data_IF_030004216818
#
_entry.id   IF_030004216818
#
_cell.length_a   1.000
_cell.length_b   1.000
_cell.length_c   1.000
_cell.angle_alpha   90.00
_cell.angle_beta   90.00
_cell.angle_gamma   90.00
#
_symmetry.space_group_name_H-M   'P 1'
#
loop_
_entity.id
_entity.type
_entity.pdbx_description
1 polymer ?
#
# COMPACT_ATOMS: atom_id res chain seq x y z
N UNK A 1 46.68 -20.01 -7.82
CA UNK A 1 46.69 -18.25 -8.43
C UNK A 1 44.97 -19.51 -9.22
N UNK A 2 43.79 -18.95 -8.95
CA UNK A 2 42.80 -17.71 -7.81
C UNK A 2 41.74 -18.37 -7.56
N UNK A 3 41.23 -18.30 -6.25
CA UNK A 3 39.80 -18.25 -5.75
C UNK A 3 39.63 -17.04 -5.40
N UNK A 4 38.65 -16.84 -5.76
CA UNK A 4 37.69 -15.04 -5.44
C UNK A 4 36.39 -15.06 -5.85
N UNK A 5 35.48 -15.78 -6.05
CA UNK A 5 34.11 -15.91 -6.03
C UNK A 5 33.52 -14.51 -5.28
N UNK A 6 33.39 -13.63 -5.57
CA UNK A 6 32.58 -12.22 -5.54
C UNK A 6 31.27 -12.57 -5.72
N UNK A 7 30.74 -13.47 -4.74
CA UNK A 7 28.99 -13.47 -4.10
C UNK A 7 28.67 -12.26 -3.82
N UNK A 8 28.45 -11.58 -4.47
CA UNK A 8 27.84 -10.02 -4.08
C UNK A 8 26.65 -10.45 -3.44
N UNK A 9 26.29 -11.28 -2.12
CA UNK A 9 25.11 -11.13 -1.45
C UNK A 9 24.49 -10.44 -1.30
N UNK A 10 24.18 -9.02 -2.20
CA UNK A 10 23.09 -8.24 -1.89
C UNK A 10 22.00 -8.93 -1.51
N UNK A 11 21.41 -9.29 0.13
CA UNK A 11 20.15 -8.97 1.00
C UNK A 11 19.80 -7.72 1.02
N UNK A 12 18.86 -8.11 0.18
CA UNK A 12 18.13 -7.02 -0.62
C UNK A 12 16.80 -6.82 0.54
N UNK A 13 16.98 -5.76 1.43
CA UNK A 13 16.00 -5.37 2.26
C UNK A 13 14.82 -4.98 1.11
N UNK A 14 13.61 -6.11 0.58
CA UNK A 14 12.74 -5.82 -0.43
C UNK A 14 12.17 -4.87 0.00
N UNK A 15 12.50 -3.73 -0.34
CA UNK A 15 10.99 -2.95 -0.03
C UNK A 15 9.77 -2.66 -0.33
N UNK A 16 9.13 -2.09 0.20
CA UNK A 16 7.63 -1.99 -0.52
C UNK A 16 7.52 -1.52 -2.07
N UNK A 17 8.59 -0.79 -2.82
CA UNK A 17 8.96 -0.54 -3.96
C UNK A 17 9.20 -1.74 -5.21
N UNK A 18 9.63 -2.93 -4.42
CA UNK A 18 9.74 -4.63 -4.84
C UNK A 18 8.00 -4.51 -5.83
N UNK A 19 7.31 -4.55 -5.27
CA UNK A 19 5.92 -4.75 -5.00
C UNK A 19 5.27 -3.94 -6.39
N UNK A 20 5.50 -2.76 -7.10
CA UNK A 20 5.31 -2.33 -7.79
C UNK A 20 6.11 -2.39 -9.02
N UNK A 21 5.57 -3.02 -10.54
CA UNK A 21 6.06 -2.74 -11.56
C UNK A 21 6.72 -1.25 -12.28
N UNK A 22 6.98 -1.37 -12.85
CA UNK A 22 8.08 -0.33 -13.50
C UNK A 22 7.11 0.65 -13.90
N UNK A 23 5.75 0.38 -14.27
CA UNK A 23 4.76 1.21 -14.77
C UNK A 23 4.27 1.72 -13.36
N UNK A 24 4.81 1.55 -12.30
CA UNK A 24 3.69 1.80 -10.83
C UNK A 24 2.37 0.97 -10.35
N UNK A 25 2.39 -0.22 -10.89
CA UNK A 25 1.46 -0.43 -10.75
C UNK A 25 1.19 -1.56 -10.25
N UNK A 26 0.31 -2.05 -8.47
CA UNK A 26 0.71 -3.39 -8.20
C UNK A 26 0.92 -4.69 -9.16
N UNK A 27 1.88 -5.53 -8.74
CA UNK A 27 1.84 -6.55 -9.88
C UNK A 27 0.75 -7.40 -9.25
N UNK A 28 0.45 -7.75 -7.54
CA UNK A 28 0.03 -8.89 -6.88
C UNK A 28 -0.24 -7.95 -5.44
N UNK A 29 -1.63 -8.48 -4.20
CA UNK A 29 -1.82 -8.11 -3.30
C UNK A 29 -0.47 -9.50 -2.62
N UNK A 30 0.22 -9.15 -1.64
CA UNK A 30 1.04 -9.64 -0.80
C UNK A 30 0.51 -10.30 0.00
N UNK A 31 0.43 -11.75 0.06
CA UNK A 31 -0.22 -13.00 0.73
C UNK A 31 0.56 -12.93 2.41
N UNK A 32 1.64 -12.18 2.76
CA UNK A 32 2.65 -12.27 3.59
C UNK A 32 1.94 -11.15 4.77
N UNK A 33 1.09 -10.72 5.69
CA UNK A 33 0.68 -10.13 6.77
C UNK A 33 1.67 -8.63 6.63
N UNK A 34 2.70 -9.12 6.78
CA UNK A 34 4.21 -8.21 6.92
C UNK A 34 4.20 -7.47 5.60
N UNK A 35 4.19 -7.89 4.64
CA UNK A 35 4.65 -7.03 3.56
C UNK A 35 3.06 -6.09 2.95
N UNK A 36 1.78 -7.06 3.38
CA UNK A 36 0.82 -6.25 2.94
C UNK A 36 0.14 -5.20 3.83
N UNK A 37 1.15 -5.13 5.01
CA UNK A 37 1.00 -3.80 6.05
C UNK A 37 1.99 -2.41 5.41
N UNK A 38 3.40 -3.63 4.90
CA UNK A 38 3.62 -2.20 4.35
C UNK A 38 3.80 -1.53 3.07
N UNK A 39 2.80 -2.31 2.15
CA UNK A 39 2.39 -1.86 1.30
C UNK A 39 0.65 -1.16 1.51
N UNK A 40 -0.06 -1.28 2.49
CA UNK A 40 -1.01 -0.68 2.94
C UNK A 40 -0.49 0.76 3.66
N UNK A 41 0.19 0.61 4.38
CA UNK A 41 1.42 1.71 4.93
C UNK A 41 1.43 3.28 3.76
N UNK A 42 2.64 2.29 2.63
CA UNK A 42 2.77 3.24 1.57
C UNK A 42 1.91 3.90 0.94
N UNK A 43 0.42 3.02 0.69
CA UNK A 43 -0.73 3.48 -0.10
C UNK A 43 -0.88 4.30 0.61
N UNK A 44 -1.16 4.39 1.79
CA UNK A 44 -1.90 5.37 2.70
C UNK A 44 -1.01 7.12 2.96
N UNK A 45 0.52 6.64 2.50
CA UNK A 45 1.07 7.74 2.96
C UNK A 45 1.28 8.39 1.32
N UNK A 46 1.22 7.78 0.45
CA UNK A 46 1.23 8.09 -0.90
C UNK A 46 0.27 8.62 -1.65
N UNK A 47 -1.12 8.27 -1.48
CA UNK A 47 -2.23 8.60 -2.17
C UNK A 47 -3.07 9.05 -1.39
N UNK A 48 -3.13 9.50 0.02
CA UNK A 48 -4.16 9.59 0.79
C UNK A 48 -3.48 11.38 1.68
N UNK A 49 -3.70 12.18 1.86
CA UNK A 49 -3.43 13.45 2.75
C UNK A 49 -4.19 12.84 4.20
N UNK A 50 -3.63 13.38 5.32
CA UNK A 50 -3.94 12.96 6.49
C UNK A 50 -4.97 13.97 7.03
N UNK A 51 -4.95 15.39 6.74
CA UNK A 51 -5.89 16.51 7.17
C UNK A 51 -7.15 16.15 6.02
N UNK A 52 -7.32 15.28 4.91
CA UNK A 52 -8.17 15.17 3.99
C UNK A 52 -9.49 14.14 4.34
N UNK A 53 -10.93 14.25 4.35
CA UNK A 53 -11.88 13.21 3.93
C UNK A 53 -12.05 13.42 2.36
N UNK A 54 -11.92 11.76 1.95
CA UNK A 54 -12.20 11.66 0.81
C UNK A 54 -13.57 11.06 0.82
N UNK A 55 -13.94 11.11 -0.47
CA UNK A 55 -15.49 10.20 -0.88
C UNK A 55 -15.30 8.80 -1.34
N UNK A 56 -16.38 7.88 -0.92
CA UNK A 56 -15.88 6.22 -1.85
C UNK A 56 -15.58 6.95 -3.12
N UNK A 57 -16.37 7.38 -4.02
CA UNK A 57 -15.49 7.56 -5.63
C UNK A 57 -14.39 8.00 -5.89
N UNK A 58 -13.59 8.84 -5.04
CA UNK A 58 -12.11 9.76 -4.77
C UNK A 58 -11.75 8.80 -4.37
N UNK A 59 -11.67 7.58 -3.18
CA UNK A 59 -10.59 6.58 -2.86
C UNK A 59 -10.31 5.54 -3.77
N UNK A 60 -11.72 5.28 -5.05
CA UNK A 60 -11.42 4.40 -5.81
C UNK A 60 -10.83 4.83 -7.01
N UNK A 61 -11.08 6.28 -7.67
CA UNK A 61 -10.42 6.62 -8.40
C UNK A 61 -8.72 6.54 -7.90
N UNK A 62 -8.13 6.94 -6.53
CA UNK A 62 -7.08 6.48 -6.72
C UNK A 62 -6.12 5.37 -6.12
N UNK A 63 -7.08 4.38 -6.19
CA UNK A 63 -6.51 2.79 -6.18
C UNK A 63 -6.62 2.37 -6.92
N UNK A 64 -7.27 2.73 -8.26
CA UNK A 64 -7.64 2.12 -9.54
C UNK A 64 -6.33 2.92 -10.02
N UNK A 65 -5.19 3.99 -9.58
CA UNK A 65 -3.86 4.38 -10.46
C UNK A 65 -3.38 2.88 -10.01
N UNK A 66 -3.11 2.39 -8.89
CA UNK A 66 -2.67 1.31 -8.41
C UNK A 66 -2.40 0.20 -8.81
N UNK A 67 -4.05 -0.31 -8.50
CA UNK A 67 -4.66 -1.71 -9.05
C UNK A 67 -5.98 -1.86 -9.40
N UNK A 68 -6.38 -2.66 -10.44
CA UNK A 68 -7.90 -2.65 -10.66
C UNK A 68 -9.12 -3.26 -9.91
N UNK A 69 -8.45 -3.84 -8.50
CA UNK A 69 -9.50 -4.39 -7.53
C UNK A 69 -8.82 -3.25 -6.10
N UNK A 70 -9.27 -2.00 -6.89
CA UNK A 70 -9.68 -0.83 -5.59
C UNK A 70 -10.77 -1.35 -4.40
N UNK A 71 -11.73 -2.13 -4.64
CA UNK A 71 -12.18 -2.54 -3.78
C UNK A 71 -11.44 -3.52 -3.04
N UNK A 72 -10.99 -4.33 -2.84
CA UNK A 72 -10.22 -4.93 -2.40
C UNK A 72 -9.09 -4.30 -1.39
N UNK A 73 -8.64 -3.26 -2.24
CA UNK A 73 -7.43 -2.80 -1.64
C UNK A 73 -7.99 -1.65 -0.37
N UNK A 74 -9.43 -0.95 -0.69
CA UNK A 74 -10.13 -0.36 0.16
C UNK A 74 -10.10 -0.87 1.26
N UNK A 75 -11.24 -2.40 0.97
CA UNK A 75 -11.35 -3.07 2.20
C UNK A 75 -9.68 -3.22 2.97
N UNK A 76 -8.93 -3.71 2.71
CA UNK A 76 -7.48 -3.69 3.26
C UNK A 76 -6.90 -2.56 4.24
N UNK A 77 -7.29 -1.91 3.65
CA UNK A 77 -7.20 -0.29 4.17
C UNK A 77 -7.69 -0.30 5.10
N UNK A 78 -9.16 -0.41 5.32
CA UNK A 78 -10.15 -0.29 6.52
C UNK A 78 -9.94 -1.09 7.47
N UNK A 79 -9.29 -2.17 7.05
CA UNK A 79 -9.18 -3.41 8.34
C UNK A 79 -7.71 -3.25 8.83
N UNK A 80 -6.58 -3.19 7.73
CA UNK A 80 -5.80 -2.82 8.73
C UNK A 80 -5.31 -1.89 9.93
N UNK A 81 -6.72 -0.50 9.41
CA UNK A 81 -6.43 0.47 10.11
C UNK A 81 -5.74 1.47 9.85
N UNK A 82 -5.77 1.67 8.75
CA UNK A 82 -4.41 2.97 7.57
C UNK A 82 -5.86 3.87 7.60
N UNK A 83 -6.89 3.21 6.86
CA UNK A 83 -8.31 4.58 6.52
C UNK A 83 -9.09 3.94 7.84
N UNK A 84 -9.86 4.83 7.70
CA UNK A 84 -11.34 4.72 8.75
C UNK A 84 -12.66 5.06 7.37
N UNK A 85 -13.58 4.79 7.87
CA UNK A 85 -14.68 4.87 7.35
C UNK A 85 -16.09 5.47 7.81
N UNK A 86 -16.77 6.29 7.05
CA UNK A 86 -18.44 7.03 7.82
C UNK A 86 -19.16 5.56 8.40
N UNK A 87 -20.02 5.85 8.96
CA UNK A 87 -21.27 4.56 9.37
C UNK A 87 -21.71 4.75 7.79
N UNK A 88 -22.41 5.92 7.46
CA UNK A 88 -23.03 5.94 5.91
C UNK A 88 -22.23 5.35 5.09
N UNK A 89 -20.96 4.93 5.57
CA UNK A 89 -19.51 4.49 4.41
C UNK A 89 -19.22 5.26 2.81
N UNK A 90 -19.84 6.47 2.85
CA UNK A 90 -19.57 7.04 1.98
C UNK A 90 -18.27 8.01 2.17
N UNK A 91 -17.97 8.05 3.29
CA UNK A 91 -16.77 9.00 3.64
C UNK A 91 -15.77 8.34 4.09
N UNK A 92 -14.27 8.39 3.76
CA UNK A 92 -12.86 7.88 3.95
C UNK A 92 -11.97 8.90 4.55
N UNK A 93 -11.05 8.71 5.54
CA UNK A 93 -10.14 9.50 5.81
C UNK A 93 -9.08 8.65 6.51
N UNK A 94 -7.66 9.33 6.43
CA UNK A 94 -6.74 8.79 7.15
C UNK A 94 -6.88 8.47 8.56
N UNK A 95 -6.55 7.00 8.82
CA UNK A 95 -6.32 6.51 10.59
C UNK A 95 -5.49 7.96 10.73
N UNK A 96 -5.71 8.52 11.83
CA UNK A 96 -4.82 9.08 12.56
C UNK A 96 -4.40 8.25 13.10
N UNK A 97 -3.10 7.48 13.48
CA UNK A 97 -2.56 6.67 14.64
C UNK A 97 -1.64 7.61 15.36
N UNK A 98 -2.96 7.91 16.49
CA UNK A 98 -2.24 8.54 17.76
C UNK A 98 -1.30 7.78 18.29
N UNK A 99 -0.16 7.81 18.34
CA UNK A 99 0.92 7.51 18.95
C UNK A 99 0.97 7.85 20.58
#
# INVERSE_FOLDING_TARGET
MSQSTAETSTRTRRGVTDLFAADGRLTAIPRKAARREQLLAHLTETLFAADRAYTEPEVNGLLLTVHEDCAALRRYLVIAGHLTRTRDGSGYRRATTTL
#
